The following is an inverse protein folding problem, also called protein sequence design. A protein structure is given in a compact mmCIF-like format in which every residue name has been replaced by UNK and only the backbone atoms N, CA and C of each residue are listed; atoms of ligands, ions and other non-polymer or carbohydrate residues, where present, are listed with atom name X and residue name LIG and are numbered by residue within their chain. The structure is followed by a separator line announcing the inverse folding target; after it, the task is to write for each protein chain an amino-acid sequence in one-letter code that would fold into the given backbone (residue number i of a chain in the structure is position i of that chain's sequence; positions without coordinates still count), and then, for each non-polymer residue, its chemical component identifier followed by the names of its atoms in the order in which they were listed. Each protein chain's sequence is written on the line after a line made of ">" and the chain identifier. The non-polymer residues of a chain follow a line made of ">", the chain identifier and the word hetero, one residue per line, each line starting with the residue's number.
data_IF_202062801384
#
_entry.id   IF_202062801384
#
_cell.length_a   1.000
_cell.length_b   1.000
_cell.length_c   1.000
_cell.angle_alpha   90.00
_cell.angle_beta   90.00
_cell.angle_gamma   90.00
#
_symmetry.space_group_name_H-M   'P 1'
#
loop_
_entity.id
_entity.type
_entity.pdbx_description
1 polymer ?
#
# COMPACT_ATOMS: atom_id res chain seq x y z
N UNK A 1 3.52 14.59 3.12
CA UNK A 1 2.68 14.19 3.07
C UNK A 1 2.20 15.17 4.36
N UNK A 2 0.61 14.92 4.72
CA UNK A 2 0.25 16.05 5.50
C UNK A 2 -1.16 15.26 5.68
N UNK A 3 -1.70 15.01 6.86
CA UNK A 3 -2.33 14.11 7.96
C UNK A 3 -4.17 15.06 7.19
N UNK A 4 -3.76 16.58 7.58
CA UNK A 4 -5.06 17.54 6.95
C UNK A 4 -5.72 16.98 5.67
N UNK A 5 -4.31 16.46 4.79
CA UNK A 5 -5.29 16.28 3.15
C UNK A 5 -5.53 14.80 2.92
N UNK A 6 -4.40 14.08 3.80
CA UNK A 6 -5.01 12.66 4.13
C UNK A 6 -6.71 12.55 4.17
N UNK A 7 -6.51 13.35 5.22
CA UNK A 7 -8.45 13.12 5.59
C UNK A 7 -9.33 13.40 4.54
N UNK A 8 -8.94 14.93 3.76
CA UNK A 8 -9.61 15.58 3.31
C UNK A 8 -10.07 14.66 1.78
N UNK A 9 -8.99 13.73 1.46
CA UNK A 9 -9.34 13.05 0.37
C UNK A 9 -10.04 11.52 0.48
N UNK A 10 -9.15 10.91 1.97
CA UNK A 10 -10.08 9.94 1.98
C UNK A 10 -11.91 10.12 2.76
N UNK A 11 -12.37 11.19 3.05
CA UNK A 11 -13.64 11.72 3.15
C UNK A 11 -14.50 12.02 1.88
N UNK A 12 -13.66 12.23 1.03
CA UNK A 12 -14.40 12.40 -0.26
C UNK A 12 -14.97 11.16 -0.75
N UNK A 13 -16.71 11.19 -0.72
CA UNK A 13 -16.92 9.92 -1.04
C UNK A 13 -16.96 9.39 -2.13
N UNK A 14 -17.06 10.55 -3.83
CA UNK A 14 -16.46 10.11 -4.98
C UNK A 14 -15.90 9.47 -4.91
N UNK A 15 -14.68 9.40 -4.41
CA UNK A 15 -13.12 8.99 -4.69
C UNK A 15 -13.18 7.82 -4.09
N UNK A 16 -14.46 7.09 -3.31
CA UNK A 16 -14.65 5.61 -3.10
C UNK A 16 -15.75 5.14 -3.98
N UNK A 17 -16.73 5.69 -5.08
CA UNK A 17 -17.55 5.38 -5.27
C UNK A 17 -17.22 4.74 -7.34
N UNK A 18 -16.13 5.28 -7.72
CA UNK A 18 -16.00 4.86 -8.75
C UNK A 18 -14.58 3.53 -8.36
N UNK A 19 -14.76 2.16 -8.64
CA UNK A 19 -14.12 1.45 -8.75
C UNK A 19 -13.50 1.23 -9.91
N UNK A 20 -12.97 2.11 -10.32
CA UNK A 20 -12.39 2.55 -11.59
C UNK A 20 -11.32 2.53 -11.97
N UNK A 21 -10.30 2.92 -10.62
CA UNK A 21 -8.41 2.51 -10.36
C UNK A 21 -8.23 1.36 -9.95
N UNK A 22 -7.32 0.59 -11.21
CA UNK A 22 -6.86 -0.47 -10.95
C UNK A 22 -5.95 -0.44 -9.50
N UNK A 23 -6.75 -2.14 -9.18
CA UNK A 23 -6.17 -2.01 -7.44
C UNK A 23 -4.73 -2.46 -7.51
N UNK A 24 -4.08 -2.59 -6.18
CA UNK A 24 -2.66 -2.29 -6.25
C UNK A 24 -2.54 -4.09 -6.11
N UNK A 25 -1.21 -4.11 -6.96
CA UNK A 25 -1.21 -5.86 -7.98
C UNK A 25 -0.31 -5.94 -6.99
N UNK A 26 0.97 -5.48 -6.37
CA UNK A 26 1.78 -5.51 -5.30
C UNK A 26 2.55 -4.25 -4.56
N UNK A 27 2.87 -5.00 -3.70
CA UNK A 27 3.70 -4.48 -2.36
C UNK A 27 4.63 -4.71 -1.80
N UNK A 28 5.63 -3.83 -1.27
CA UNK A 28 7.18 -4.42 -0.73
C UNK A 28 7.55 -3.09 0.48
N UNK A 29 7.31 -3.95 1.70
CA UNK A 29 8.27 -2.85 2.29
C UNK A 29 9.23 -3.09 2.66
N UNK A 30 9.76 -1.43 2.98
CA UNK A 30 11.44 -1.22 2.30
C UNK A 30 12.04 -1.11 3.75
N UNK A 31 11.35 -0.97 5.06
CA UNK A 31 11.90 -0.49 6.36
C UNK A 31 11.43 0.65 6.55
N UNK A 32 11.32 1.29 7.57
CA UNK A 32 10.93 2.62 7.86
C UNK A 32 10.11 3.24 7.68
N UNK A 33 8.96 2.85 7.75
CA UNK A 33 7.70 3.06 6.58
C UNK A 33 7.26 3.24 5.28
N UNK A 34 8.28 2.79 4.94
CA UNK A 34 8.32 3.57 3.14
C UNK A 34 8.27 1.91 2.08
N UNK A 35 7.12 1.93 1.66
CA UNK A 35 6.63 1.04 1.08
C UNK A 35 7.15 1.66 -0.52
N UNK A 36 7.24 0.65 -1.44
CA UNK A 36 7.19 0.01 -3.07
C UNK A 36 5.92 -0.90 -3.28
N UNK A 37 5.16 -0.31 -3.82
CA UNK A 37 3.83 0.10 -4.35
C UNK A 37 3.72 -0.33 -5.99
N UNK A 38 3.34 -1.23 -6.50
CA UNK A 38 2.36 -1.70 -7.62
C UNK A 38 1.13 -1.64 -7.88
N UNK A 39 0.87 -0.78 -8.87
CA UNK A 39 -0.63 -0.78 -9.23
C UNK A 39 -1.20 -1.40 -10.52
N UNK A 40 -2.20 -2.21 -10.97
CA UNK A 40 -2.46 -3.58 -11.89
C UNK A 40 -3.08 -2.39 -12.89
N UNK A 41 -2.15 -1.88 -13.39
CA UNK A 41 -2.51 -0.94 -14.53
C UNK A 41 -2.13 -1.40 -15.66
N UNK A 42 -3.17 -1.87 -16.94
CA UNK A 42 -3.35 -2.53 -18.11
C UNK A 42 -3.04 -0.94 -19.42
N UNK A 43 -1.91 -1.57 -20.18
CA UNK A 43 -0.77 -2.97 -20.48
C UNK A 43 0.25 -2.92 -19.45
N UNK A 44 0.69 -1.72 -18.89
CA UNK A 44 1.71 -1.42 -17.90
C UNK A 44 1.71 -0.87 -16.78
N UNK A 45 1.86 -1.72 -15.93
CA UNK A 45 1.95 -1.46 -14.24
C UNK A 45 2.50 -0.28 -13.90
N UNK A 46 2.39 0.53 -13.26
CA UNK A 46 2.91 1.68 -12.68
C UNK A 46 3.11 1.94 -10.96
N UNK A 47 4.42 1.93 -10.84
CA UNK A 47 4.99 1.95 -9.10
C UNK A 47 5.85 3.17 -9.06
N UNK A 48 5.13 3.22 -7.56
CA UNK A 48 5.75 3.96 -6.71
C UNK A 48 6.72 3.61 -5.30
N UNK A 49 7.88 4.44 -4.92
CA UNK A 49 8.63 4.85 -3.88
C UNK A 49 7.64 5.33 -3.18
N UNK A 50 7.02 5.24 -1.89
CA UNK A 50 6.46 6.41 -1.04
C UNK A 50 7.04 6.05 0.43
N UNK A 51 6.90 7.20 0.92
CA UNK A 51 7.44 7.34 2.38
C UNK A 51 6.45 7.81 3.38
N UNK A 52 5.89 7.27 3.91
CA UNK A 52 4.68 7.00 4.98
C UNK A 52 5.17 7.38 6.71
N UNK A 53 6.32 7.83 6.71
CA UNK A 53 6.75 8.14 8.14
C UNK A 53 6.09 9.65 8.54
N UNK A 54 6.18 10.75 7.72
CA UNK A 54 5.32 11.68 7.63
C UNK A 54 4.34 11.77 7.85
N UNK A 55 3.44 10.87 7.59
CA UNK A 55 2.00 10.37 8.12
C UNK A 55 1.81 10.21 9.27
N UNK A 56 2.66 8.99 9.46
CA UNK A 56 2.13 8.19 10.90
C UNK A 56 3.19 8.59 12.23
N UNK A 57 3.91 8.92 11.32
CA UNK A 57 4.98 9.30 12.84
C UNK A 57 5.36 11.03 13.33
N UNK A 58 4.87 11.61 12.11
CA UNK A 58 5.15 13.50 12.57
C UNK A 58 4.27 13.63 12.71
N UNK A 59 2.73 13.33 12.48
CA UNK A 59 1.45 14.04 12.74
C UNK A 59 0.73 13.10 13.50
N UNK A 60 -0.81 13.28 13.62
CA UNK A 60 -1.84 12.25 14.23
C UNK A 60 -2.44 11.66 13.67
N UNK A 61 -1.83 10.39 13.72
CA UNK A 61 -2.62 8.91 12.90
C UNK A 61 -3.33 7.99 13.69
N UNK A 62 -3.97 9.03 14.56
CA UNK A 62 -5.14 8.78 15.65
C UNK A 62 -6.28 7.55 15.09
N UNK A 63 -7.15 6.51 15.73
CA UNK A 63 -8.27 6.14 15.36
C UNK A 63 -7.58 5.09 14.75
N UNK A 64 -8.34 4.51 13.05
CA UNK A 64 -8.15 3.04 12.88
C UNK A 64 -6.46 2.75 12.27
N UNK A 65 -5.73 3.95 11.82
CA UNK A 65 -4.25 3.88 11.56
C UNK A 65 -3.27 3.77 12.95
N UNK A 66 -3.94 4.10 14.44
CA UNK A 66 -2.87 3.85 15.17
C UNK A 66 -1.78 3.05 15.18
N UNK A 67 -1.93 1.96 15.04
CA UNK A 67 -1.14 0.64 15.23
C UNK A 67 -0.05 0.62 13.96
N UNK A 68 -0.59 1.43 12.79
CA UNK A 68 0.38 1.29 11.73
C UNK A 68 1.88 2.77 12.11
N UNK A 69 1.56 3.28 13.66
CA UNK A 69 2.72 3.55 14.48
C UNK A 69 4.00 2.74 14.46
N UNK A 70 3.52 1.31 14.36
CA UNK A 70 4.48 0.22 14.66
C UNK A 70 5.46 -0.25 13.61
N UNK A 71 6.87 -0.16 13.54
CA UNK A 71 7.61 -0.45 12.18
C UNK A 71 7.40 -1.87 11.86
N UNK A 72 7.20 -3.14 12.91
CA UNK A 72 6.93 -4.15 12.60
C UNK A 72 6.10 -4.76 11.94
N UNK A 73 4.92 -4.08 12.63
CA UNK A 73 3.40 -3.99 12.47
C UNK A 73 3.04 -3.42 10.99
N UNK A 74 3.67 -2.25 10.76
CA UNK A 74 3.89 -1.43 8.96
C UNK A 74 3.96 -2.39 8.47
N UNK A 75 5.43 -3.29 8.42
CA UNK A 75 5.89 -4.29 7.38
C UNK A 75 5.01 -5.39 7.25
N UNK A 76 4.02 -5.42 7.94
CA UNK A 76 2.79 -7.03 7.11
C UNK A 76 2.22 -6.26 6.56
N UNK A 77 1.80 -5.53 5.97
CA UNK A 77 1.39 -4.49 4.86
C UNK A 77 1.07 -5.97 3.82
N UNK A 78 -0.01 -6.67 2.97
CA UNK A 78 -0.47 -7.24 2.25
C UNK A 78 -0.88 -6.08 0.73
N UNK A 79 -1.04 -6.72 -0.42
CA UNK A 79 -1.86 -5.92 -1.42
C UNK A 79 -2.69 -7.20 -1.57
N UNK A 80 -4.09 -6.79 -1.66
CA UNK A 80 -5.13 -7.56 -2.02
C UNK A 80 -6.61 -6.02 -2.81
N UNK A 81 -6.16 -6.15 -3.36
CA UNK A 81 -7.07 -4.86 -4.59
C UNK A 81 -6.81 -3.14 -3.61
N UNK A 82 -6.81 -3.08 -2.72
CA UNK A 82 -5.78 -2.30 -1.24
C UNK A 82 -4.59 -2.61 -0.77
N UNK A 83 -4.28 -1.35 0.10
CA UNK A 83 -3.03 -1.81 1.00
C UNK A 83 -3.79 -2.13 2.21
N UNK A 84 -3.38 -3.45 2.90
CA UNK A 84 -3.90 -4.05 3.61
C UNK A 84 -3.17 -4.57 4.86
N UNK A 85 -3.63 -4.34 5.88
CA UNK A 85 -2.46 -4.79 7.36
C UNK A 85 -3.61 -5.85 8.07
N UNK A 86 -3.27 -6.75 8.63
CA UNK A 86 -4.09 -8.01 9.24
C UNK A 86 -4.56 -6.87 10.66
N UNK A 87 -5.83 -7.40 11.39
CA UNK A 87 -6.41 -6.96 12.11
C UNK A 87 -5.34 -6.96 13.67
N UNK A 88 -5.47 -5.64 14.24
CA UNK A 88 -4.33 -5.15 15.07
C UNK A 88 -4.50 -6.20 16.35
N UNK A 89 -5.54 -6.32 16.81
CA UNK A 89 -5.66 -7.25 17.91
C UNK A 89 -5.24 -8.91 17.73
N UNK A 90 -5.90 -9.75 16.59
CA UNK A 90 -6.14 -10.73 16.24
C UNK A 90 -4.53 -11.42 15.77
N UNK A 91 -4.05 -10.12 14.86
CA UNK A 91 -3.25 -10.64 14.10
C UNK A 91 -3.05 -11.26 12.32
N UNK A 92 -4.28 -11.53 12.53
CA UNK A 92 -5.33 -11.84 11.30
C UNK A 92 -6.09 -11.36 10.17
N UNK A 93 -5.84 -11.74 8.88
CA UNK A 93 -6.82 -11.30 8.46
C UNK A 93 -8.44 -11.49 7.98
N UNK A 94 -8.85 -10.86 9.38
CA UNK A 94 -10.03 -11.18 9.64
C UNK A 94 -10.85 -9.18 9.75
N UNK A 95 -12.22 -9.49 10.56
CA UNK A 95 -12.99 -8.46 10.83
C UNK A 95 -12.12 -7.69 11.71
N UNK A 96 -11.73 -6.44 11.18
CA UNK A 96 -11.26 -5.60 11.79
C UNK A 96 -9.44 -5.24 11.26
N UNK A 97 -9.33 -5.75 9.99
CA UNK A 97 -7.98 -5.07 9.04
C UNK A 97 -8.15 -3.74 8.76
N UNK A 98 -6.85 -3.66 8.40
CA UNK A 98 -6.84 -1.88 8.51
C UNK A 98 -6.48 -1.81 6.61
N UNK A 99 -7.70 -1.21 6.25
CA UNK A 99 -7.31 -1.08 4.35
C UNK A 99 -6.90 0.28 3.98
N UNK A 100 -6.60 0.92 2.72
CA UNK A 100 -6.16 2.22 2.13
C UNK A 100 -6.62 1.44 1.16
N UNK A 101 -7.55 2.06 0.51
CA UNK A 101 -8.23 2.20 -1.08
C UNK A 101 -7.42 2.87 -2.28
N UNK A 102 -7.26 1.95 -3.35
CA UNK A 102 -6.29 2.02 -4.04
C UNK A 102 -6.48 3.89 -5.03
N UNK A 103 -7.34 4.22 -4.69
CA UNK A 103 -7.97 5.86 -5.49
C UNK A 103 -6.67 6.55 -4.40
N UNK A 104 -7.00 6.66 -2.99
CA UNK A 104 -6.30 7.57 -1.95
C UNK A 104 -4.70 7.27 -1.87
N UNK A 105 -4.85 5.69 -2.14
CA UNK A 105 -2.85 5.52 -2.09
C UNK A 105 -2.77 6.02 -3.69
N UNK A 106 -2.74 6.31 -4.90
CA UNK A 106 -2.63 6.60 -5.94
C UNK A 106 -2.50 8.39 -5.84
N UNK A 107 -3.28 9.23 -5.40
CA UNK A 107 -3.34 10.06 -5.05
C UNK A 107 -2.15 10.33 -4.65
N UNK A 108 -1.25 10.06 -3.14
CA UNK A 108 -0.37 10.31 -2.52
C UNK A 108 0.72 9.82 -3.13
N UNK A 109 0.76 8.34 -3.69
CA UNK A 109 1.68 8.10 -4.66
C UNK A 109 2.17 9.44 -5.57
N UNK A 110 1.37 9.55 -6.75
CA UNK A 110 1.09 10.85 -7.65
C UNK A 110 2.07 12.62 -6.64
N UNK A 111 1.81 12.59 -6.09
CA UNK A 111 1.82 13.85 -4.83
C UNK A 111 3.25 13.85 -4.13
N UNK A 112 3.66 13.12 -3.38
CA UNK A 112 4.92 12.87 -2.59
C UNK A 112 5.54 11.32 -2.88
N UNK A 113 4.72 10.15 -3.83
CA UNK A 113 5.76 9.05 -3.92
C UNK A 113 6.99 9.55 -5.43
N UNK A 114 8.09 8.79 -5.72
CA UNK A 114 8.63 8.73 -6.26
C UNK A 114 8.42 7.96 -7.35
N UNK A 115 8.03 8.06 -8.87
CA UNK A 115 7.95 6.94 -9.83
C UNK A 115 9.10 5.71 -9.79
N UNK A 116 8.71 4.70 -10.19
CA UNK A 116 9.80 3.47 -10.40
C UNK A 116 9.88 3.26 -11.71
N UNK A 117 11.09 2.90 -11.84
CA UNK A 117 11.44 2.37 -13.50
C UNK A 117 10.89 0.71 -13.41
N UNK A 118 10.11 0.59 -14.24
CA UNK A 118 10.16 -1.04 -14.47
C UNK A 118 11.13 -1.36 -14.61
N UNK A 119 12.44 -1.58 -13.94
CA UNK A 119 13.53 -1.99 -13.93
C UNK A 119 13.99 -2.23 -12.60
N UNK A 120 13.15 -1.52 -11.71
CA UNK A 120 12.95 -1.45 -10.34
C UNK A 120 12.23 -3.06 -9.87
N UNK A 121 11.19 -3.30 -10.41
CA UNK A 121 10.45 -4.12 -10.45
C UNK A 121 11.10 -5.19 -9.10
N UNK A 122 10.98 -5.86 -8.10
CA UNK A 122 11.51 -6.72 -7.82
C UNK A 122 10.80 -8.13 -8.77
N UNK A 123 12.35 -8.89 -9.06
CA UNK A 123 11.80 -9.83 -9.93
C UNK A 123 11.44 -10.86 -9.13
N UNK A 124 9.89 -10.76 -8.43
CA UNK A 124 9.34 -12.04 -7.71
C UNK A 124 9.87 -13.34 -8.30
N UNK A 125 10.72 -14.05 -7.86
CA UNK A 125 10.86 -15.29 -8.24
C UNK A 125 10.00 -15.83 -8.64
N UNK A 126 9.70 -16.11 -10.09
CA UNK A 126 9.55 -17.42 -10.76
C UNK A 126 10.43 -18.54 -10.26
N UNK A 127 10.32 -18.98 -9.27
CA UNK A 127 10.34 -20.44 -8.94
C UNK A 127 9.38 -21.12 -9.44
N UNK A 128 9.13 -20.80 -11.00
CA UNK A 128 9.16 -22.23 -11.63
C UNK A 128 10.58 -22.89 -11.06
N UNK A 129 10.44 -23.72 -9.68
CA UNK A 129 11.83 -24.50 -10.37
C UNK A 129 10.84 -25.93 -11.21
N UNK A 130 11.43 -26.03 -12.65
CA UNK A 130 11.77 -26.60 -13.34
C UNK A 130 12.20 -28.26 -12.82
N UNK A 131 11.75 -29.23 -13.82
CA UNK A 131 11.68 -30.77 -13.73
C UNK A 131 11.54 -31.17 -12.28
N UNK A 132 10.56 -32.14 -12.81
CA UNK A 132 10.44 -33.57 -12.45
C UNK A 132 9.91 -34.14 -13.47
N UNK A 133 10.35 -34.68 -14.53
CA UNK A 133 10.75 -35.72 -15.19
C UNK A 133 10.69 -37.12 -14.11
N UNK A 134 9.82 -37.75 -14.69
CA UNK A 134 9.92 -39.37 -14.38
C UNK A 134 8.69 -39.70 -15.20
#
# INVERSE_FOLDING_TARGET
>A
MNWQEWTSEADRAENWLDYTEPGIKEVTSLGDFVLQIWFDDTPTPTGYKIDFQPLFLEQNPGGVFGPLKDKSFFGKVEADYALVWPNPVTGDFDEGIIDIAPECVRYFCEKYGRPLSQTSRPLLRHLMLEHMTF
#
